data_IF_130029640942
#
_entry.id   IF_130029640942
#
_cell.length_a   1.000
_cell.length_b   1.000
_cell.length_c   1.000
_cell.angle_alpha   90.00
_cell.angle_beta   90.00
_cell.angle_gamma   90.00
#
_symmetry.space_group_name_H-M   'P 1'
#
loop_
_entity.id
_entity.type
_entity.pdbx_description
1 polymer ?
#
# COMPACT_ATOMS: atom_id res chain seq x y z
N UNK A 1 -30.57 41.16 8.96
CA UNK A 1 -29.79 40.46 9.30
C UNK A 1 -29.66 38.62 8.82
N UNK A 2 -28.73 38.60 8.32
CA UNK A 2 -28.87 37.05 7.20
C UNK A 2 -27.99 36.04 8.41
N UNK A 3 -28.56 35.13 8.77
CA UNK A 3 -27.98 34.45 9.71
C UNK A 3 -27.02 33.09 8.46
N UNK A 4 -25.56 33.21 8.61
CA UNK A 4 -24.82 32.43 8.01
C UNK A 4 -24.94 30.67 9.04
N UNK A 5 -25.77 30.12 8.69
CA UNK A 5 -25.80 28.55 8.92
C UNK A 5 -24.44 27.90 8.35
N UNK A 6 -23.37 28.15 9.30
CA UNK A 6 -21.91 27.63 9.27
C UNK A 6 -22.59 25.55 9.48
N UNK A 7 -22.53 25.33 8.00
CA UNK A 7 -22.90 24.08 8.21
C UNK A 7 -21.48 23.37 8.69
N UNK A 8 -20.78 22.02 9.66
CA UNK A 8 -20.08 22.00 10.28
C UNK A 8 -20.00 20.12 9.42
N UNK A 9 -19.03 19.99 8.38
CA UNK A 9 -19.00 18.87 7.39
C UNK A 9 -18.01 18.05 8.77
N UNK A 10 -18.22 17.49 9.59
CA UNK A 10 -17.37 16.30 10.19
C UNK A 10 -17.34 15.23 9.28
N UNK A 11 -15.63 14.94 9.04
CA UNK A 11 -15.05 14.33 8.23
C UNK A 11 -14.87 12.98 9.42
N UNK A 12 -15.33 12.21 9.75
CA UNK A 12 -15.28 10.49 10.48
C UNK A 12 -14.28 9.85 9.53
N UNK A 13 -12.76 10.46 10.09
CA UNK A 13 -11.71 9.33 9.36
C UNK A 13 -12.40 7.86 10.33
N UNK A 14 -12.97 6.57 9.23
CA UNK A 14 -13.06 5.53 9.29
C UNK A 14 -11.69 5.09 9.79
N UNK A 15 -11.10 4.36 10.27
CA UNK A 15 -9.77 3.98 10.87
C UNK A 15 -9.92 2.77 10.12
N UNK A 16 -8.96 2.43 9.08
CA UNK A 16 -9.31 0.90 8.55
C UNK A 16 -8.71 0.61 10.05
N UNK A 17 -10.25 -0.35 9.84
CA UNK A 17 -10.15 -1.36 11.27
C UNK A 17 -9.55 -2.25 12.02
N UNK A 18 -8.66 -2.04 13.16
CA UNK A 18 -7.77 -3.06 13.80
C UNK A 18 -6.50 -2.15 14.42
N UNK A 19 -5.80 -0.92 13.25
CA UNK A 19 -4.65 -0.55 13.67
C UNK A 19 -4.55 0.40 15.07
N UNK A 20 -3.26 0.13 15.22
CA UNK A 20 -3.17 1.35 16.58
C UNK A 20 -2.32 1.98 15.94
N UNK A 21 -2.89 3.26 16.68
CA UNK A 21 -1.84 4.43 15.70
C UNK A 21 -0.32 4.28 16.59
N UNK A 22 0.46 4.64 15.76
CA UNK A 22 1.78 4.86 15.77
C UNK A 22 2.33 5.73 17.52
N UNK A 23 2.79 5.18 18.50
CA UNK A 23 3.38 6.32 19.50
C UNK A 23 4.17 7.60 19.07
N UNK A 24 4.03 8.83 19.60
CA UNK A 24 4.69 9.57 19.12
C UNK A 24 6.53 10.04 19.30
N UNK A 25 5.81 9.17 20.09
CA UNK A 25 8.11 8.63 20.95
C UNK A 25 9.17 7.96 19.61
N UNK A 26 8.01 7.02 18.30
CA UNK A 26 8.70 6.51 17.89
C UNK A 26 8.93 7.45 16.20
N UNK A 27 8.58 8.74 16.93
CA UNK A 27 8.84 9.59 15.17
C UNK A 27 10.32 9.99 15.24
N UNK A 28 11.05 9.98 16.53
CA UNK A 28 12.41 10.22 16.27
C UNK A 28 13.21 9.23 15.27
N UNK A 29 12.80 7.78 14.92
CA UNK A 29 12.75 6.72 14.20
C UNK A 29 12.69 6.71 12.78
N UNK A 30 12.44 8.38 12.33
CA UNK A 30 11.95 8.32 10.69
C UNK A 30 12.95 8.50 9.94
N UNK A 31 14.29 8.40 10.78
CA UNK A 31 15.34 9.01 9.92
C UNK A 31 15.56 8.42 8.54
N UNK A 32 15.73 7.40 7.81
CA UNK A 32 15.36 6.41 6.73
C UNK A 32 13.81 6.89 6.15
N UNK A 33 13.83 7.72 4.78
CA UNK A 33 12.11 7.23 4.49
C UNK A 33 12.91 7.69 2.97
N UNK A 34 11.46 6.75 2.09
CA UNK A 34 12.08 7.03 0.58
C UNK A 34 10.58 7.39 0.45
N UNK A 35 10.25 8.42 -0.78
CA UNK A 35 9.05 9.31 -0.82
C UNK A 35 9.28 8.75 -2.72
N UNK A 36 7.92 8.42 -3.01
CA UNK A 36 7.64 8.53 -4.39
C UNK A 36 6.55 9.09 -4.69
N UNK A 37 6.34 9.94 -5.70
CA UNK A 37 5.48 10.78 -6.20
C UNK A 37 4.94 10.60 -7.37
N UNK A 38 3.55 10.52 -8.09
CA UNK A 38 3.14 10.05 -9.51
C UNK A 38 1.90 11.24 -9.86
N UNK A 39 2.45 12.03 -10.52
CA UNK A 39 1.05 12.96 -11.31
C UNK A 39 0.75 11.87 -12.11
N UNK A 40 -0.41 12.17 -12.42
CA UNK A 40 -1.96 11.35 -13.06
C UNK A 40 -3.09 12.63 -13.20
N UNK A 41 -3.77 12.85 -14.77
CA UNK A 41 -4.94 13.45 -14.49
C UNK A 41 -6.26 11.98 -14.86
N UNK A 42 -7.28 12.67 -14.35
CA UNK A 42 -8.53 12.41 -14.55
C UNK A 42 -9.23 13.87 -14.76
N UNK A 43 -9.74 13.45 -16.20
CA UNK A 43 -9.99 14.54 -17.05
C UNK A 43 -9.16 15.88 -17.18
N UNK A 44 -10.13 16.96 -16.78
CA UNK A 44 -9.24 18.25 -16.48
C UNK A 44 -8.58 18.50 -15.18
N UNK A 45 -8.94 17.62 -14.25
CA UNK A 45 -8.69 17.16 -13.05
C UNK A 45 -6.79 16.44 -12.71
N UNK A 46 -5.45 17.61 -12.37
CA UNK A 46 -4.64 17.16 -11.93
C UNK A 46 -4.72 16.26 -10.21
N UNK A 47 -3.96 14.98 -10.69
CA UNK A 47 -3.97 14.44 -8.82
C UNK A 47 -2.62 14.35 -8.50
N UNK A 48 -2.23 14.20 -7.82
CA UNK A 48 -0.77 14.19 -7.09
C UNK A 48 -1.19 12.20 -6.01
N UNK A 49 -0.48 11.19 -6.68
CA UNK A 49 -0.10 10.22 -5.34
C UNK A 49 1.23 10.70 -5.43
N UNK A 50 0.97 10.70 -3.45
CA UNK A 50 2.29 10.67 -2.99
C UNK A 50 2.28 9.41 -2.24
N UNK A 51 3.42 8.08 -2.61
CA UNK A 51 3.92 7.09 -0.94
C UNK A 51 4.99 7.38 -0.30
N UNK A 52 4.83 7.09 0.62
CA UNK A 52 5.63 7.33 1.40
C UNK A 52 6.02 6.03 3.00
N UNK A 53 7.30 5.39 2.39
CA UNK A 53 7.67 4.84 3.64
C UNK A 53 8.76 5.28 4.77
N UNK A 54 8.69 4.85 5.93
CA UNK A 54 9.05 4.92 6.73
C UNK A 54 10.36 3.53 7.23
N UNK A 55 11.67 4.24 7.25
CA UNK A 55 12.31 2.71 7.61
C UNK A 55 11.85 1.82 6.49
N UNK A 56 12.06 2.43 5.20
CA UNK A 56 11.99 0.72 3.86
C UNK A 56 13.43 -0.05 4.11
N UNK A 57 13.17 -0.95 3.39
CA UNK A 57 13.90 -2.02 3.46
C UNK A 57 15.46 -1.04 2.07
N UNK A 58 16.64 -1.44 3.15
CA UNK A 58 17.68 -1.15 2.15
C UNK A 58 18.75 -1.56 1.99
N UNK A 59 19.18 -2.00 0.97
CA UNK A 59 20.14 -3.58 0.97
C UNK A 59 21.65 -2.85 1.64
N UNK A 60 22.22 -1.63 1.10
CA UNK A 60 23.10 -1.32 1.53
C UNK A 60 23.48 -0.87 3.21
N UNK A 61 22.03 -0.93 3.76
CA UNK A 61 22.60 -0.47 4.96
C UNK A 61 22.32 -2.02 6.10
N UNK A 62 21.91 -3.32 5.58
CA UNK A 62 22.07 -4.49 5.99
C UNK A 62 20.96 -3.91 7.25
N UNK A 63 20.40 -3.31 7.14
CA UNK A 63 19.60 -3.08 8.49
C UNK A 63 17.96 -3.97 8.05
N UNK A 64 17.33 -4.93 8.67
CA UNK A 64 16.08 -5.66 8.48
C UNK A 64 15.45 -5.30 9.32
N UNK A 65 16.04 -5.03 10.89
CA UNK A 65 15.69 -4.29 11.84
C UNK A 65 15.32 -2.75 12.08
N UNK A 66 13.59 -2.47 12.26
CA UNK A 66 13.22 -1.11 12.94
C UNK A 66 12.46 -0.93 14.39
N UNK A 67 12.67 0.01 14.75
CA UNK A 67 11.82 0.38 15.87
C UNK A 67 10.56 0.51 15.11
N UNK A 68 10.18 1.08 14.59
CA UNK A 68 8.78 1.12 13.55
C UNK A 68 8.95 0.99 11.94
N UNK A 69 8.16 0.75 10.84
CA UNK A 69 7.72 0.69 9.85
C UNK A 69 7.10 0.90 9.33
N UNK A 70 6.49 1.95 8.27
CA UNK A 70 4.81 2.48 7.96
C UNK A 70 5.17 2.69 5.95
N UNK A 71 3.91 2.42 5.69
CA UNK A 71 3.79 2.78 4.55
C UNK A 71 2.57 3.67 4.45
N UNK A 72 2.77 4.64 3.50
CA UNK A 72 1.23 5.88 3.37
C UNK A 72 1.14 6.27 2.40
N UNK A 73 -0.01 6.31 1.47
CA UNK A 73 -0.24 6.21 -0.03
C UNK A 73 -1.24 7.56 0.32
N UNK A 74 -1.03 8.85 0.12
CA UNK A 74 -2.01 10.06 -0.29
C UNK A 74 -2.22 10.31 -1.72
N UNK A 75 -3.31 10.54 -1.73
CA UNK A 75 -4.12 11.17 -3.72
C UNK A 75 -4.75 12.35 -3.01
N UNK A 76 -3.78 12.95 -3.56
CA UNK A 76 -4.37 14.67 -3.64
C UNK A 76 -4.42 15.34 -4.48
N UNK A 77 -5.86 16.22 -5.09
CA UNK A 77 -6.25 17.31 -5.71
C UNK A 77 -6.56 18.65 -5.23
N UNK A 78 -6.79 19.53 -5.98
CA UNK A 78 -7.63 20.40 -5.37
C UNK A 78 -9.01 20.66 -4.28
N UNK A 79 -9.02 19.64 -4.78
CA UNK A 79 -11.00 19.63 -4.07
C UNK A 79 -10.86 18.06 -3.77
N UNK A 80 -9.55 17.82 -2.95
CA UNK A 80 -10.15 16.06 -2.60
C UNK A 80 -8.66 15.48 -2.10
N UNK A 81 -8.75 14.89 -0.87
CA UNK A 81 -7.80 14.06 -0.39
C UNK A 81 -7.97 12.67 0.20
N UNK A 82 -7.16 11.54 -0.12
CA UNK A 82 -7.51 10.50 -0.21
C UNK A 82 -6.22 9.88 0.90
N UNK A 83 -6.37 9.00 1.92
CA UNK A 83 -4.78 8.71 2.55
C UNK A 83 -5.53 7.72 3.21
N UNK A 84 -3.98 6.29 3.46
CA UNK A 84 -4.55 5.06 3.40
C UNK A 84 -2.23 5.01 4.35
N UNK A 85 -2.58 4.51 5.88
CA UNK A 85 -1.16 4.63 6.09
C UNK A 85 -1.80 2.87 6.89
N UNK A 86 -0.64 2.54 6.63
CA UNK A 86 -0.32 0.82 6.99
C UNK A 86 1.15 0.94 7.85
N UNK A 87 0.62 0.02 9.64
CA UNK A 87 1.94 0.42 10.43
C UNK A 87 1.95 -0.94 9.76
N UNK A 88 3.13 -1.71 9.81
CA UNK A 88 3.67 -2.97 9.96
C UNK A 88 3.99 -3.71 11.20
N UNK A 89 3.08 -4.49 11.68
CA UNK A 89 3.62 -4.90 13.31
C UNK A 89 4.80 -5.29 13.12
N UNK A 90 5.35 -5.86 12.31
CA UNK A 90 6.67 -7.24 12.70
C UNK A 90 8.10 -6.09 12.37
N UNK A 91 7.79 -4.50 12.68
CA UNK A 91 8.59 -3.86 12.29
C UNK A 91 10.48 -4.15 12.96
N UNK A 92 10.54 -5.22 13.98
CA UNK A 92 11.55 -5.87 14.25
C UNK A 92 12.53 -6.73 13.32
N UNK A 93 11.60 -7.59 13.22
CA UNK A 93 12.04 -8.81 11.85
C UNK A 93 12.14 -8.74 10.38
N UNK A 94 11.52 -6.78 10.06
CA UNK A 94 11.35 -6.97 8.39
C UNK A 94 11.10 -5.41 8.43
N UNK A 95 11.24 -4.72 7.21
CA UNK A 95 11.06 -3.79 7.03
C UNK A 95 10.10 -3.53 5.41
N UNK A 96 9.60 -2.62 5.21
CA UNK A 96 9.12 -2.76 3.96
C UNK A 96 9.66 -1.97 2.16
N UNK A 97 9.53 -2.87 1.49
CA UNK A 97 9.93 -2.96 0.12
C UNK A 97 8.89 -2.46 -0.67
N UNK A 98 9.23 -0.92 -0.86
CA UNK A 98 8.34 -0.64 -2.48
C UNK A 98 9.02 -0.69 -4.03
N UNK A 99 8.60 -0.77 -4.67
CA UNK A 99 9.37 -0.38 -6.23
C UNK A 99 8.08 0.67 -7.09
N UNK A 100 8.53 1.77 -7.19
CA UNK A 100 8.16 2.91 -7.79
C UNK A 100 7.20 2.39 -9.30
N UNK A 101 8.28 2.01 -10.07
CA UNK A 101 7.46 0.65 -11.28
C UNK A 101 6.83 -0.25 -11.12
N UNK A 102 5.97 -0.66 -9.88
CA UNK A 102 5.27 -1.44 -9.43
C UNK A 102 3.97 -1.03 -9.57
N UNK A 103 3.95 0.68 -9.13
CA UNK A 103 2.94 1.51 -8.65
C UNK A 103 1.90 1.80 -10.09
N UNK A 104 0.88 1.35 -10.29
CA UNK A 104 -0.29 1.50 -11.53
C UNK A 104 -1.11 2.15 -11.30
N UNK A 105 -1.62 3.39 -12.24
CA UNK A 105 -2.53 4.05 -12.00
C UNK A 105 -3.51 3.65 -13.17
N UNK A 106 -4.46 3.42 -13.66
CA UNK A 106 -5.70 3.02 -14.46
C UNK A 106 -6.99 3.32 -14.46
N UNK A 107 -7.18 3.58 -15.19
CA UNK A 107 -8.95 3.70 -15.47
C UNK A 107 -9.58 2.63 -15.39
N UNK A 108 -10.50 2.54 -14.21
CA UNK A 108 -11.51 1.14 -14.26
C UNK A 108 -12.76 1.75 -13.98
N UNK A 109 -14.27 1.89 -14.73
CA UNK A 109 -15.56 1.96 -14.72
C UNK A 109 -15.20 3.78 -14.46
N UNK A 110 -14.90 4.07 -15.23
CA UNK A 110 -14.69 5.54 -15.11
C UNK A 110 -13.75 5.99 -14.28
N UNK A 111 -13.49 5.39 -12.91
CA UNK A 111 -12.95 5.87 -11.72
C UNK A 111 -11.09 5.18 -11.51
N UNK A 112 -10.39 6.26 -11.49
CA UNK A 112 -9.07 6.21 -11.26
C UNK A 112 -8.74 5.33 -10.25
N UNK A 113 -8.19 3.69 -10.53
CA UNK A 113 -8.03 2.94 -9.30
C UNK A 113 -6.51 2.76 -9.47
N UNK A 114 -5.64 3.41 -8.43
CA UNK A 114 -4.45 3.12 -7.99
C UNK A 114 -3.96 1.82 -6.93
N UNK A 115 -3.13 1.04 -7.92
CA UNK A 115 -2.04 0.06 -6.91
C UNK A 115 -0.98 -0.12 -6.67
N UNK A 116 -0.97 -0.36 -5.37
CA UNK A 116 0.65 0.22 -4.85
C UNK A 116 1.04 -1.51 -4.14
N UNK A 117 1.66 -2.19 -4.93
CA UNK A 117 2.33 -3.23 -4.20
C UNK A 117 3.48 -3.04 -3.84
N UNK A 118 3.68 -4.14 -2.55
CA UNK A 118 5.00 -3.37 -1.58
C UNK A 118 4.97 -5.34 -1.17
N UNK A 119 6.46 -5.42 -1.47
CA UNK A 119 7.06 -6.41 -0.18
C UNK A 119 7.50 -6.39 0.65
N UNK A 120 8.64 -7.10 1.64
CA UNK A 120 9.46 -6.88 2.84
C UNK A 120 10.17 -7.51 2.63
N UNK A 121 11.22 -7.20 3.41
CA UNK A 121 12.84 -7.77 3.67
C UNK A 121 13.21 -8.26 5.06
N UNK A 122 13.86 -9.07 5.47
CA UNK A 122 14.05 -9.78 6.97
C UNK A 122 13.80 -11.01 7.16
N UNK A 123 12.36 -11.02 6.35
CA UNK A 123 11.75 -12.30 6.87
C UNK A 123 12.49 -13.34 6.31
N UNK A 124 12.63 -14.41 7.91
CA UNK A 124 13.40 -15.20 7.53
C UNK A 124 12.29 -17.15 7.05
N UNK A 125 11.31 -16.77 7.21
CA UNK A 125 10.16 -18.53 6.91
C UNK A 125 10.29 -18.18 5.16
N UNK A 126 9.88 -19.29 4.63
CA UNK A 126 9.86 -19.67 3.14
C UNK A 126 8.50 -19.51 3.06
N UNK A 127 7.34 -18.59 3.83
CA UNK A 127 6.70 -18.09 3.00
C UNK A 127 6.77 -16.53 3.47
N UNK A 128 6.47 -16.16 2.23
CA UNK A 128 6.45 -14.98 1.50
C UNK A 128 5.62 -13.85 1.57
N UNK A 129 5.05 -12.77 1.17
CA UNK A 129 3.77 -12.05 1.42
C UNK A 129 4.38 -10.89 0.55
N UNK A 130 2.90 -10.81 -0.48
CA UNK A 130 2.72 -9.03 -1.00
C UNK A 130 1.45 -8.30 -0.44
N UNK A 131 1.60 -7.24 -0.47
CA UNK A 131 0.66 -6.28 -0.04
C UNK A 131 0.31 -5.63 -0.78
N UNK A 132 -1.03 -5.33 -0.62
CA UNK A 132 -1.09 -4.10 -1.73
C UNK A 132 -1.99 -3.35 -1.16
N UNK A 133 -1.80 -2.14 -1.60
CA UNK A 133 -2.97 -0.87 -1.40
C UNK A 133 -3.37 -0.65 -2.55
N UNK A 134 -5.29 -0.70 -2.51
CA UNK A 134 -5.79 -0.46 -3.41
C UNK A 134 -6.84 0.54 -2.82
N UNK A 135 -6.35 2.02 -3.88
CA UNK A 135 -7.10 3.23 -3.94
C UNK A 135 -8.30 2.91 -4.81
N UNK A 136 -9.46 3.29 -5.00
CA UNK A 136 -10.55 3.23 -5.96
C UNK A 136 -11.78 3.75 -5.80
N UNK A 137 -12.52 4.62 -6.37
CA UNK A 137 -13.52 5.27 -6.05
C UNK A 137 -13.72 5.45 -4.56
N UNK A 138 -12.41 6.76 -4.10
CA UNK A 138 -12.37 6.89 -2.47
C UNK A 138 -12.23 5.75 -1.67
N UNK A 139 -12.74 4.82 -2.04
CA UNK A 139 -12.47 3.65 -0.80
C UNK A 139 -11.03 2.99 -1.19
N UNK A 140 -10.40 2.91 0.15
CA UNK A 140 -9.02 1.89 0.67
C UNK A 140 -9.31 0.23 0.80
N UNK A 141 -8.40 0.12 0.29
CA UNK A 141 -8.20 -1.19 0.08
C UNK A 141 -6.09 -1.65 0.58
N UNK A 142 -6.62 -2.90 1.79
CA UNK A 142 -5.23 -3.17 2.22
C UNK A 142 -5.45 -4.45 2.19
N UNK A 143 -4.71 -5.33 1.64
CA UNK A 143 -4.69 -7.01 1.40
C UNK A 143 -2.87 -7.53 1.58
N UNK A 144 -3.62 -8.45 2.21
CA UNK A 144 -1.93 -9.20 2.22
C UNK A 144 -2.00 -10.47 1.32
N UNK A 145 -1.45 -11.24 1.03
CA UNK A 145 -1.26 -12.11 0.19
C UNK A 145 -0.07 -12.98 0.66
N UNK A 146 -0.51 -14.22 0.84
CA UNK A 146 0.79 -15.35 0.63
C UNK A 146 0.97 -16.02 -0.13
N UNK A 147 2.74 -16.27 -0.37
CA UNK A 147 3.14 -17.03 -1.36
C UNK A 147 4.00 -17.97 -0.97
N UNK A 148 3.87 -19.31 -0.94
CA UNK A 148 4.68 -19.98 -0.66
C UNK A 148 6.21 -20.13 -2.15
N UNK A 149 7.14 -20.27 -2.23
CA UNK A 149 8.44 -20.15 -2.69
C UNK A 149 9.02 -22.37 -2.52
N UNK A 150 8.89 -22.46 -3.55
CA UNK A 150 9.55 -23.64 -3.33
C UNK A 150 11.28 -24.07 -3.39
N UNK A 151 11.91 -24.80 -3.22
CA UNK A 151 13.16 -25.25 -3.41
C UNK A 151 13.74 -24.74 -4.35
N UNK A 152 12.99 -25.00 -5.60
CA UNK A 152 13.50 -24.89 -6.98
C UNK A 152 13.24 -22.79 -7.32
N UNK A 153 13.09 -22.06 -6.00
CA UNK A 153 13.05 -20.85 -6.39
C UNK A 153 11.28 -20.10 -6.82
N UNK A 154 10.93 -21.48 -7.42
CA UNK A 154 9.81 -20.41 -8.30
C UNK A 154 8.40 -19.84 -7.19
N UNK A 155 7.64 -20.06 -6.91
CA UNK A 155 6.62 -18.55 -5.78
C UNK A 155 5.22 -19.09 -6.42
N UNK A 156 4.06 -19.36 -5.75
CA UNK A 156 2.98 -19.75 -6.33
C UNK A 156 2.01 -18.94 -5.09
N UNK A 157 1.09 -18.58 -5.40
CA UNK A 157 0.22 -18.07 -4.32
C UNK A 157 -0.40 -18.85 -3.87
N UNK A 158 0.17 -18.64 -2.14
CA UNK A 158 -0.86 -19.77 -1.30
C UNK A 158 -1.89 -18.88 -0.57
N UNK A 159 -2.99 -18.50 -1.12
CA UNK A 159 -4.41 -17.69 -0.21
C UNK A 159 -5.31 -17.87 -1.61
N UNK A 160 -6.65 -17.65 -0.91
CA UNK A 160 -8.08 -18.03 -2.08
C UNK A 160 -8.13 -16.22 -2.65
N UNK A 161 -7.70 -16.12 -3.36
CA UNK A 161 -7.57 -14.44 -4.02
C UNK A 161 -9.05 -14.42 -3.95
N UNK A 162 -10.07 -15.31 -4.57
CA UNK A 162 -11.46 -14.76 -4.69
C UNK A 162 -12.10 -14.61 -3.56
N UNK A 163 -11.92 -15.43 -2.29
CA UNK A 163 -12.24 -14.72 -1.31
C UNK A 163 -11.63 -13.08 -0.27
N UNK A 164 -10.09 -13.25 -0.19
CA UNK A 164 -9.41 -11.94 0.27
C UNK A 164 -9.79 -10.91 -0.74
N UNK A 165 -10.14 -10.72 -1.85
CA UNK A 165 -10.03 -9.61 -3.01
C UNK A 165 -11.58 -9.67 -2.82
N UNK A 166 -12.78 -9.89 -2.55
CA UNK A 166 -14.05 -9.78 -2.09
C UNK A 166 -14.87 -8.96 -2.51
N UNK A 167 -14.39 -7.86 -2.08
CA UNK A 167 -14.48 -6.53 -1.94
C UNK A 167 -13.86 -5.68 -2.81
N UNK A 168 -13.57 -6.17 -3.81
CA UNK A 168 -12.63 -5.60 -4.76
C UNK A 168 -14.12 -5.52 -5.99
N UNK A 169 -14.33 -4.25 -6.93
CA UNK A 169 -15.12 -4.37 -7.99
C UNK A 169 -14.56 -5.66 -9.15
N UNK A 170 -15.28 -6.39 -9.78
CA UNK A 170 -15.03 -7.67 -10.41
C UNK A 170 -13.55 -7.10 -11.52
N UNK A 171 -13.74 -5.83 -12.66
CA UNK A 171 -12.70 -5.54 -13.65
C UNK A 171 -11.47 -4.96 -12.41
N UNK A 172 -11.55 -4.76 -11.45
CA UNK A 172 -9.77 -4.22 -10.66
C UNK A 172 -9.87 -5.64 -9.73
N UNK A 173 -10.37 -6.55 -9.30
CA UNK A 173 -10.09 -7.59 -8.90
C UNK A 173 -9.35 -8.17 -9.59
N UNK A 174 -9.99 -8.78 -11.15
CA UNK A 174 -9.16 -9.57 -12.11
C UNK A 174 -7.90 -8.53 -12.32
N UNK A 175 -8.06 -7.35 -12.23
CA UNK A 175 -6.00 -6.76 -12.66
C UNK A 175 -5.70 -7.16 -11.63
N UNK A 176 -5.62 -7.37 -10.44
CA UNK A 176 -4.95 -7.23 -9.10
C UNK A 176 -4.73 -8.77 -9.34
N UNK A 177 -5.65 -9.64 -9.57
CA UNK A 177 -5.37 -11.30 -9.41
C UNK A 177 -3.85 -11.28 -10.66
N UNK A 178 -4.26 -10.84 -11.71
CA UNK A 178 -3.34 -10.85 -12.83
C UNK A 178 -1.87 -10.33 -12.51
N UNK A 179 -2.11 -9.13 -12.39
CA UNK A 179 -0.77 -8.29 -11.66
C UNK A 179 -0.20 -9.53 -10.12
N UNK A 180 -0.46 -10.30 -9.74
CA UNK A 180 -0.51 -11.22 -8.41
C UNK A 180 0.24 -12.03 -9.56
N UNK A 181 -0.61 -12.72 -9.95
CA UNK A 181 0.00 -14.19 -10.86
C UNK A 181 1.60 -13.73 -11.80
N UNK A 182 1.65 -12.62 -12.23
CA UNK A 182 2.65 -12.25 -13.65
C UNK A 182 3.70 -11.82 -12.82
N UNK A 183 3.97 -11.00 -11.92
CA UNK A 183 5.01 -10.29 -10.98
C UNK A 183 5.77 -11.02 -10.26
N UNK A 184 5.06 -11.90 -9.83
CA UNK A 184 5.87 -12.68 -8.38
C UNK A 184 5.92 -14.33 -8.52
N UNK A 185 6.54 -14.30 -9.61
CA UNK A 185 6.81 -16.02 -9.71
C UNK A 185 7.98 -16.56 -9.34
N UNK A 186 8.93 -15.73 -8.83
CA UNK A 186 10.19 -16.35 -8.44
C UNK A 186 10.75 -15.38 -7.15
N UNK A 187 11.34 -15.86 -6.15
CA UNK A 187 11.91 -15.24 -4.71
C UNK A 187 12.64 -13.83 -5.03
N UNK A 188 13.18 -14.00 -5.99
CA UNK A 188 13.63 -12.59 -6.48
C UNK A 188 12.94 -11.63 -6.83
N UNK A 189 11.70 -11.58 -7.18
CA UNK A 189 10.77 -11.10 -7.39
C UNK A 189 10.23 -10.28 -6.23
N UNK A 190 10.17 -10.32 -4.84
CA UNK A 190 10.02 -9.92 -3.81
C UNK A 190 11.26 -8.97 -2.87
N UNK A 191 12.41 -9.37 -3.58
CA UNK A 191 13.56 -8.30 -3.29
C UNK A 191 13.89 -7.24 -4.41
#
# INVERSE_FOLDING_TARGET
MKSLVTSLILFFFIPVCGQKPVHDSLKVYYQDSLIISKDFKDGAVSNKLTVKVINPCNAEKNRFDGAVTIISATVKNKNYSNNIVYNYPDAQSGLINVKANNISVNMIDKHQAITIPFTYCGNWDNDTKVSYIVLYNRKKYLYHIKYYCGEDGKCRINDNLNTKLKNLPLKLKLKVIKDLETKYKNLNDFY
#
